data_IF_521814180167
#
_entry.id   IF_521814180167
#
_cell.length_a   1.000
_cell.length_b   1.000
_cell.length_c   1.000
_cell.angle_alpha   90.00
_cell.angle_beta   90.00
_cell.angle_gamma   90.00
#
_symmetry.space_group_name_H-M   'P 1'
#
loop_
_entity.id
_entity.type
_entity.pdbx_description
1 polymer ?
#
# COMPACT_ATOMS: atom_id res chain seq x y z
N UNK A 1 -18.20 4.99 -38.84
CA UNK A 1 -16.67 5.08 -38.56
C UNK A 1 -16.83 5.64 -37.13
N UNK A 2 -16.71 5.34 -36.26
CA UNK A 2 -16.25 5.41 -34.58
C UNK A 2 -14.65 5.50 -34.72
N UNK A 3 -14.21 6.60 -33.73
CA UNK A 3 -13.21 7.00 -33.46
C UNK A 3 -12.29 6.45 -33.00
N UNK A 4 -10.65 6.96 -33.03
CA UNK A 4 -9.24 6.05 -33.03
C UNK A 4 -8.76 5.65 -31.79
N UNK A 5 -9.89 5.79 -30.67
CA UNK A 5 -9.51 6.30 -29.24
C UNK A 5 -10.11 4.75 -28.19
N UNK A 6 -9.55 3.50 -29.28
CA UNK A 6 -10.04 2.43 -28.55
C UNK A 6 -8.76 1.15 -28.29
N UNK A 7 -7.47 1.73 -28.15
CA UNK A 7 -6.14 0.94 -28.70
C UNK A 7 -5.47 1.36 -27.45
N UNK A 8 -5.11 1.85 -27.12
CA UNK A 8 -4.26 2.43 -26.04
C UNK A 8 -4.56 1.08 -24.61
N UNK A 9 -5.32 1.11 -24.18
CA UNK A 9 -5.80 0.04 -22.75
C UNK A 9 -5.17 -1.55 -23.36
N UNK A 10 -5.06 -1.71 -24.48
CA UNK A 10 -4.81 -3.17 -24.68
C UNK A 10 -3.44 -3.07 -24.57
N UNK A 11 -2.78 -1.94 -24.91
CA UNK A 11 -1.40 -2.35 -25.20
C UNK A 11 -0.47 -2.46 -23.29
N UNK A 12 -0.84 -1.97 -22.67
CA UNK A 12 -1.11 -2.12 -21.07
C UNK A 12 -1.36 -2.82 -20.26
N UNK A 13 -2.26 -3.99 -21.43
CA UNK A 13 -2.64 -5.01 -20.81
C UNK A 13 -1.40 -5.98 -21.13
N UNK A 14 -1.52 -5.99 -22.21
CA UNK A 14 0.10 -6.94 -22.96
C UNK A 14 1.11 -6.93 -22.52
N UNK A 15 1.52 -5.72 -22.38
CA UNK A 15 2.95 -5.33 -21.37
C UNK A 15 3.16 -6.04 -20.08
N UNK A 16 1.87 -5.69 -19.23
CA UNK A 16 1.35 -6.34 -17.68
C UNK A 16 1.41 -7.25 -17.92
N UNK A 17 0.94 -8.22 -18.91
CA UNK A 17 0.54 -9.71 -19.34
C UNK A 17 2.31 -10.35 -19.13
N UNK A 18 3.04 -9.51 -20.25
CA UNK A 18 4.45 -9.99 -20.70
C UNK A 18 5.22 -9.77 -19.27
N UNK A 19 5.25 -9.03 -18.77
CA UNK A 19 6.33 -8.31 -17.03
C UNK A 19 5.57 -9.28 -16.29
N UNK A 20 4.45 -9.92 -16.23
CA UNK A 20 3.97 -11.16 -15.35
C UNK A 20 4.70 -12.48 -16.03
N UNK A 21 4.34 -12.59 -17.17
CA UNK A 21 5.24 -13.91 -17.37
C UNK A 21 6.99 -14.09 -17.19
N UNK A 22 7.08 -13.01 -17.64
CA UNK A 22 8.92 -12.79 -17.78
C UNK A 22 9.62 -12.94 -16.25
N UNK A 23 8.51 -12.11 -15.24
CA UNK A 23 8.49 -12.61 -13.41
C UNK A 23 8.42 -13.85 -13.40
N UNK A 24 7.21 -14.39 -13.85
CA UNK A 24 7.19 -15.73 -13.67
C UNK A 24 8.31 -16.75 -14.07
N UNK A 25 8.89 -16.79 -15.17
CA UNK A 25 9.77 -17.95 -15.55
C UNK A 25 11.18 -16.84 -14.84
N UNK A 26 11.37 -15.71 -14.16
CA UNK A 26 12.33 -15.39 -13.64
C UNK A 26 12.50 -16.08 -11.71
N UNK A 27 11.15 -15.93 -11.22
CA UNK A 27 10.97 -16.75 -10.03
C UNK A 27 10.92 -17.84 -9.94
N UNK A 28 11.32 -19.03 -11.17
CA UNK A 28 11.22 -20.00 -11.13
C UNK A 28 13.01 -20.75 -10.29
N UNK A 29 13.33 -19.46 -10.44
CA UNK A 29 14.83 -19.46 -9.42
C UNK A 29 15.11 -19.56 -8.30
N UNK A 30 15.20 -20.56 -7.28
CA UNK A 30 15.27 -20.44 -6.13
C UNK A 30 16.00 -19.05 -5.33
N UNK A 31 17.00 -18.81 -5.70
CA UNK A 31 17.97 -18.04 -5.29
C UNK A 31 17.67 -16.66 -5.23
N UNK A 32 16.84 -16.48 -6.56
CA UNK A 32 15.85 -15.23 -7.16
C UNK A 32 15.01 -14.53 -5.92
N UNK A 33 14.05 -15.43 -5.66
CA UNK A 33 13.31 -15.73 -4.67
C UNK A 33 13.43 -15.25 -3.46
N UNK A 34 14.78 -15.70 -2.95
CA UNK A 34 15.19 -15.18 -1.46
C UNK A 34 15.58 -13.86 -1.64
N UNK A 35 16.44 -13.34 -2.65
CA UNK A 35 16.66 -11.88 -3.07
C UNK A 35 15.66 -10.86 -2.93
N UNK A 36 14.71 -11.48 -3.84
CA UNK A 36 13.27 -10.91 -4.09
C UNK A 36 12.54 -10.22 -2.27
N UNK A 37 12.73 -11.62 -2.00
CA UNK A 37 12.27 -11.29 -0.11
C UNK A 37 12.91 -10.62 0.41
N UNK A 38 14.51 -10.86 0.01
CA UNK A 38 15.55 -9.97 1.49
C UNK A 38 15.38 -8.39 0.97
N UNK A 39 14.98 -7.88 -0.69
CA UNK A 39 14.89 -6.61 -0.80
C UNK A 39 13.58 -5.98 -0.40
N UNK A 40 12.51 -7.16 -0.33
CA UNK A 40 11.30 -6.57 0.02
C UNK A 40 11.18 -6.40 1.60
N UNK A 41 11.84 -7.11 2.13
CA UNK A 41 11.94 -6.94 3.75
C UNK A 41 12.71 -5.76 4.20
N UNK A 42 14.06 -5.31 3.44
CA UNK A 42 14.83 -4.31 3.38
C UNK A 42 13.83 -2.88 3.18
N UNK A 43 12.83 -2.84 2.01
CA UNK A 43 11.89 -1.84 2.22
C UNK A 43 11.19 -1.49 2.84
N UNK A 44 10.51 -3.31 3.76
CA UNK A 44 9.40 -2.83 4.80
C UNK A 44 10.01 -2.12 5.61
N UNK A 45 11.49 -2.64 6.12
CA UNK A 45 11.83 -2.05 7.70
C UNK A 45 12.41 -0.41 7.04
N UNK A 46 12.80 0.04 5.76
CA UNK A 46 12.87 1.38 5.73
C UNK A 46 11.93 2.27 5.79
N UNK A 47 10.79 1.79 5.07
CA UNK A 47 9.03 2.40 5.19
C UNK A 47 8.76 2.35 6.73
N UNK A 48 9.08 1.67 7.46
CA UNK A 48 8.66 1.37 8.74
C UNK A 48 9.18 2.54 9.58
N UNK A 49 10.81 2.63 9.22
CA UNK A 49 11.86 3.68 10.24
C UNK A 49 11.45 5.23 9.73
N UNK A 50 10.76 5.01 8.21
CA UNK A 50 10.80 6.30 7.68
C UNK A 50 9.26 6.90 8.44
N UNK A 51 8.53 6.05 8.35
CA UNK A 51 6.77 6.18 8.50
C UNK A 51 7.49 6.83 10.07
N UNK A 52 7.82 5.79 10.63
CA UNK A 52 7.71 6.36 12.54
C UNK A 52 8.92 7.19 12.93
N UNK A 53 9.60 8.29 11.39
CA UNK A 53 10.49 9.11 11.85
C UNK A 53 9.13 10.37 11.39
N UNK A 54 8.54 10.43 10.94
CA UNK A 54 7.61 11.52 10.11
C UNK A 54 6.47 11.35 10.96
N UNK A 55 6.02 10.63 12.03
CA UNK A 55 4.82 10.66 12.13
C UNK A 55 5.37 11.19 14.16
N UNK A 56 6.65 11.35 14.14
CA UNK A 56 7.51 11.81 15.47
C UNK A 56 7.07 13.18 15.52
N UNK A 57 7.70 13.72 14.10
CA UNK A 57 8.07 14.70 13.64
C UNK A 57 6.91 15.44 13.86
N UNK A 58 5.62 15.06 13.35
CA UNK A 58 4.39 15.71 12.68
C UNK A 58 3.58 16.01 14.48
N UNK A 59 4.05 14.80 14.92
CA UNK A 59 3.42 14.95 16.61
C UNK A 59 4.03 16.46 17.24
N UNK A 60 5.36 16.49 17.20
CA UNK A 60 6.15 17.62 17.53
C UNK A 60 6.24 18.85 16.80
N UNK A 61 5.74 19.18 15.75
CA UNK A 61 5.40 20.45 14.97
C UNK A 61 4.51 21.05 14.80
N UNK A 62 3.18 19.95 15.24
CA UNK A 62 2.10 20.45 14.96
C UNK A 62 1.33 21.26 16.03
N UNK A 63 0.38 21.95 15.56
CA UNK A 63 -0.40 23.11 16.47
C UNK A 63 -1.33 22.58 17.14
N UNK A 64 -1.63 22.92 18.26
CA UNK A 64 -2.69 22.53 19.38
C UNK A 64 -3.76 22.79 18.64
N UNK A 65 -4.56 23.73 17.58
CA UNK A 65 -5.63 24.34 17.12
C UNK A 65 -6.06 23.61 16.39
N UNK A 66 -5.69 22.44 15.97
CA UNK A 66 -6.56 21.32 14.85
C UNK A 66 -7.01 20.40 15.40
N UNK A 67 -8.68 19.91 14.92
CA UNK A 67 -9.61 19.01 15.18
C UNK A 67 -9.01 17.69 15.27
N UNK A 68 -9.51 17.21 16.64
CA UNK A 68 -9.12 15.63 16.80
C UNK A 68 -10.20 14.78 17.00
N UNK A 69 -9.66 13.66 16.47
CA UNK A 69 -10.86 12.51 17.28
C UNK A 69 -10.69 12.13 18.63
N UNK A 70 -9.07 11.99 18.71
CA UNK A 70 -9.05 11.71 20.35
C UNK A 70 -8.15 12.52 21.21
N UNK A 71 -7.05 12.75 19.75
CA UNK A 71 -6.10 13.45 20.39
C UNK A 71 -5.23 13.44 19.89
N UNK A 72 -4.78 14.84 18.82
CA UNK A 72 -2.87 15.21 18.31
C UNK A 72 -2.55 13.81 17.92
N UNK A 73 -1.81 13.35 19.15
CA UNK A 73 -0.60 12.51 19.15
C UNK A 73 -1.40 10.81 19.17
N UNK A 74 -3.03 10.72 19.84
CA UNK A 74 -3.23 9.25 19.09
C UNK A 74 -3.67 9.32 18.09
N UNK A 75 -4.01 10.86 17.25
CA UNK A 75 -4.61 10.11 15.80
C UNK A 75 -3.11 10.25 14.94
N UNK A 76 -2.11 10.80 14.94
CA UNK A 76 -1.04 10.44 14.34
C UNK A 76 -0.58 8.75 14.32
N UNK A 77 -0.39 8.12 15.72
CA UNK A 77 0.07 6.73 15.85
C UNK A 77 -1.38 5.84 15.09
N UNK A 78 -2.82 6.31 15.05
CA UNK A 78 -4.11 5.96 14.54
C UNK A 78 -3.09 5.74 12.62
N UNK A 79 -3.05 7.07 12.17
CA UNK A 79 -2.74 6.74 10.56
C UNK A 79 -0.79 6.33 10.71
N UNK A 80 0.03 6.30 11.30
CA UNK A 80 0.86 5.70 11.41
C UNK A 80 0.46 3.88 10.92
N UNK A 81 0.07 3.38 12.42
CA UNK A 81 -0.97 2.03 11.88
C UNK A 81 -1.63 1.74 10.81
N UNK A 82 -2.30 2.75 10.27
CA UNK A 82 -2.76 2.55 9.13
C UNK A 82 -2.26 2.02 8.15
N UNK A 83 -1.48 3.06 7.96
CA UNK A 83 -0.30 3.29 6.94
C UNK A 83 0.66 2.29 7.04
N UNK A 84 1.18 1.39 8.27
CA UNK A 84 1.71 0.50 8.19
C UNK A 84 0.91 -0.99 7.74
N UNK A 85 -0.47 -1.33 8.17
CA UNK A 85 -1.42 -1.71 7.48
C UNK A 85 -1.50 -2.46 6.15
N UNK A 86 -1.57 -0.71 5.42
CA UNK A 86 -1.63 -0.63 4.04
C UNK A 86 -0.32 -1.53 3.51
N UNK A 87 0.81 -0.99 4.07
CA UNK A 87 2.06 -1.75 3.76
C UNK A 87 2.44 -3.67 3.71
N UNK A 88 1.88 -3.70 4.95
CA UNK A 88 1.84 -4.95 4.93
C UNK A 88 0.82 -5.57 4.23
N UNK A 89 -0.22 -5.15 3.62
CA UNK A 89 -1.19 -5.87 2.85
C UNK A 89 -0.49 -5.70 1.48
N UNK A 90 0.38 -4.95 1.25
CA UNK A 90 1.10 -4.38 -0.43
C UNK A 90 1.81 -5.63 -0.30
N UNK A 91 2.62 -5.86 0.85
CA UNK A 91 3.94 -6.95 0.90
C UNK A 91 3.09 -8.46 0.91
N UNK A 92 2.21 -8.46 1.55
CA UNK A 92 1.29 -10.04 1.33
C UNK A 92 0.88 -10.07 -0.22
N UNK A 93 0.77 -9.32 -1.13
CA UNK A 93 0.52 -9.39 -2.16
C UNK A 93 1.83 -9.91 -2.78
N UNK A 94 2.58 -9.24 -2.16
CA UNK A 94 3.93 -9.52 -2.91
C UNK A 94 4.47 -10.88 -2.77
N UNK A 95 4.38 -11.14 -1.92
CA UNK A 95 4.22 -12.87 -1.02
C UNK A 95 3.52 -14.15 -1.83
N UNK A 96 2.43 -13.38 -2.03
CA UNK A 96 1.56 -14.63 -2.45
C UNK A 96 1.86 -14.50 -4.15
N UNK A 97 2.41 -13.69 -4.95
CA UNK A 97 2.83 -13.82 -6.02
C UNK A 97 4.29 -15.05 -6.47
N UNK A 98 4.84 -14.46 -5.49
CA UNK A 98 6.13 -15.27 -5.25
C UNK A 98 6.29 -16.72 -4.56
N UNK A 99 5.27 -16.77 -3.77
CA UNK A 99 5.35 -18.39 -3.59
C UNK A 99 3.95 -19.32 -3.41
N UNK A 100 2.61 -18.60 -3.68
CA UNK A 100 1.50 -18.96 -3.71
C UNK A 100 0.94 -19.18 -5.51
N UNK A 101 1.92 -20.77 -6.01
CA UNK A 101 1.27 -21.52 -7.28
C UNK A 101 0.28 -21.69 -7.29
N UNK A 102 -1.33 -21.38 -6.68
CA UNK A 102 -2.33 -22.38 -7.05
C UNK A 102 -4.26 -20.88 -7.19
N UNK A 103 -5.21 -22.17 -7.03
CA UNK A 103 -6.50 -21.52 -6.77
C UNK A 103 -6.38 -20.63 -5.35
N UNK A 104 -5.45 -21.39 -4.20
CA UNK A 104 -5.64 -20.73 -2.99
C UNK A 104 -4.99 -18.96 -3.43
N UNK A 105 -3.92 -18.39 -4.29
CA UNK A 105 -4.09 -17.14 -4.55
C UNK A 105 -4.98 -16.33 -4.23
N UNK A 106 -5.73 -16.90 -5.61
CA UNK A 106 -7.22 -15.85 -5.82
C UNK A 106 -8.10 -15.58 -4.72
N UNK A 107 -8.10 -16.89 -3.73
CA UNK A 107 -8.50 -16.41 -2.28
C UNK A 107 -8.10 -15.65 -1.49
N UNK A 108 -7.02 -15.58 -1.21
CA UNK A 108 -5.90 -14.79 -0.58
C UNK A 108 -5.99 -13.39 -0.93
N UNK A 109 -6.08 -12.94 -2.09
CA UNK A 109 -6.28 -11.54 -3.27
C UNK A 109 -7.64 -11.38 -3.02
N UNK A 110 -8.60 -11.68 -2.74
CA UNK A 110 -9.55 -11.58 -2.82
C UNK A 110 -9.71 -10.95 -1.35
N UNK A 111 -9.56 -11.68 -0.52
CA UNK A 111 -9.29 -11.03 1.37
C UNK A 111 -8.76 -9.97 1.53
N UNK A 112 -7.48 -9.85 0.45
CA UNK A 112 -6.39 -8.58 0.96
C UNK A 112 -7.56 -7.58 0.22
N UNK A 113 -8.38 -7.68 -1.15
CA UNK A 113 -9.01 -6.31 -1.76
C UNK A 113 -9.91 -5.81 -0.25
N UNK A 114 -10.65 -7.08 -0.11
CA UNK A 114 -12.00 -6.46 0.98
C UNK A 114 -11.30 -5.90 2.68
N UNK A 115 -9.88 -6.22 2.69
CA UNK A 115 -9.05 -5.32 3.67
C UNK A 115 -8.83 -3.98 3.28
N UNK A 116 -8.28 -3.83 2.20
CA UNK A 116 -8.26 -2.77 1.12
C UNK A 116 -9.41 -2.03 0.97
N UNK A 117 -10.69 -2.21 0.81
CA UNK A 117 -12.09 -1.45 0.59
C UNK A 117 -11.89 -1.06 2.22
N UNK A 118 -11.74 -1.88 3.60
CA UNK A 118 -12.30 -1.77 4.73
C UNK A 118 -11.55 -0.25 5.35
N UNK A 119 -9.73 -0.23 4.90
CA UNK A 119 -9.34 0.93 5.44
C UNK A 119 -9.91 2.03 4.79
N UNK A 120 -10.07 1.85 2.94
CA UNK A 120 -10.63 3.35 2.33
C UNK A 120 -11.86 3.80 3.34
N UNK A 121 -12.84 2.54 3.77
CA UNK A 121 -13.61 2.97 4.54
C UNK A 121 -13.59 3.89 5.68
N UNK A 122 -12.16 3.09 6.57
CA UNK A 122 -11.94 3.73 7.64
C UNK A 122 -11.57 5.20 7.49
N UNK A 123 -10.86 5.24 6.66
CA UNK A 123 -9.62 6.74 6.37
C UNK A 123 -10.89 7.86 6.04
N UNK A 124 -12.35 7.47 4.89
CA UNK A 124 -13.19 8.36 4.48
C UNK A 124 -14.07 8.75 5.82
N UNK A 125 -13.75 7.72 7.35
CA UNK A 125 -14.94 8.01 8.35
C UNK A 125 -13.59 9.01 9.28
N UNK A 126 -12.44 8.55 9.01
CA UNK A 126 -11.34 9.50 10.34
C UNK A 126 -11.20 10.60 9.57
N UNK A 127 -10.94 11.09 8.45
CA UNK A 127 -10.77 12.55 7.24
C UNK A 127 -12.13 13.28 8.09
N UNK A 128 -13.17 12.88 7.69
CA UNK A 128 -14.55 13.29 8.48
C UNK A 128 -14.40 13.93 9.52
N UNK A 129 -13.88 13.12 10.50
CA UNK A 129 -13.60 13.63 12.32
C UNK A 129 -12.23 14.39 12.43
N UNK A 130 -11.35 14.55 11.42
CA UNK A 130 -10.20 15.07 11.92
C UNK A 130 -10.01 16.05 11.10
N UNK A 131 -8.82 17.03 10.93
CA UNK A 131 -8.88 17.84 10.33
C UNK A 131 -6.97 17.38 9.17
N UNK A 132 -6.49 16.97 10.41
CA UNK A 132 -4.92 16.09 9.75
C UNK A 132 -4.39 15.68 8.59
N UNK A 133 -5.24 15.89 7.65
CA UNK A 133 -5.39 15.33 6.42
C UNK A 133 -5.58 16.88 5.84
N UNK A 134 -5.81 17.38 6.03
CA UNK A 134 -6.45 18.75 5.06
C UNK A 134 -5.04 19.81 5.34
N UNK A 135 -4.43 19.45 6.37
CA UNK A 135 -3.01 20.60 6.34
C UNK A 135 -2.06 20.77 5.43
N UNK A 136 -1.94 18.99 4.66
CA UNK A 136 -0.80 18.78 4.06
C UNK A 136 -1.51 19.54 2.51
N UNK A 137 -2.47 20.16 2.31
CA UNK A 137 -2.78 20.26 0.99
C UNK A 137 -2.93 21.45 0.44
N UNK A 138 -1.89 22.33 1.53
CA UNK A 138 -1.87 24.20 1.41
C UNK A 138 -0.41 24.82 1.70
N UNK A 139 0.58 24.02 1.97
CA UNK A 139 2.20 24.37 1.33
C UNK A 139 2.65 23.98 0.05
#
# INVERSE_FOLDING_TARGET
>A
MKGPDANDTSWVAVIFAIACITMSEILENSLYNKLLTAIMLLMLIFVVIRGLKTTLYDIQTQDSNINTFISVKADYWILFIKNMIAYGLMAAIFFDFIFIKNSLAWLILLIIVILFGLLILFENKFEKKTDILEINDTE
#
